data_IF_329841188039
#
_entry.id   IF_329841188039
#
_cell.length_a   1.000
_cell.length_b   1.000
_cell.length_c   1.000
_cell.angle_alpha   90.00
_cell.angle_beta   90.00
_cell.angle_gamma   90.00
#
_symmetry.space_group_name_H-M   'P 1'
#
loop_
_entity.id
_entity.type
_entity.pdbx_description
1 polymer ?
#
# COMPACT_ATOMS: atom_id res chain seq x y z
N UNK A 1 3.39 7.94 5.13
CA UNK A 1 2.46 7.97 4.34
C UNK A 1 1.81 8.12 4.92
N UNK A 2 0.13 9.26 4.97
CA UNK A 2 -1.16 9.59 5.76
C UNK A 2 -1.89 8.51 5.47
N UNK A 3 -2.16 7.67 6.68
CA UNK A 3 -3.33 6.18 6.53
C UNK A 3 -4.59 6.74 5.97
N UNK A 4 -4.96 8.08 6.83
CA UNK A 4 -6.29 8.40 6.56
C UNK A 4 -6.88 8.66 4.89
N UNK A 5 -5.90 8.51 3.75
CA UNK A 5 -6.26 8.18 2.60
C UNK A 5 -6.81 6.85 2.52
N UNK A 6 -6.88 6.22 2.43
CA UNK A 6 -7.28 4.78 2.72
C UNK A 6 -8.58 4.32 3.50
N UNK A 7 -8.94 5.02 3.86
CA UNK A 7 -10.92 5.10 4.52
C UNK A 7 -11.66 5.94 3.31
N UNK A 8 -11.32 6.48 2.21
CA UNK A 8 -11.74 6.89 1.16
C UNK A 8 -12.17 5.18 0.21
N UNK A 9 -13.07 5.74 -0.80
CA UNK A 9 -13.16 4.17 -1.89
C UNK A 9 -11.72 4.50 -2.78
N UNK A 10 -10.85 3.63 -2.92
CA UNK A 10 -10.25 3.42 -3.89
C UNK A 10 -10.09 2.28 -5.16
N UNK A 11 -9.61 2.78 -6.19
CA UNK A 11 -9.83 1.81 -7.07
C UNK A 11 -8.62 0.39 -7.19
N UNK A 12 -9.25 -0.25 -6.94
CA UNK A 12 -7.53 -1.71 -6.57
C UNK A 12 -7.35 -2.40 -7.74
N UNK A 13 -6.55 -3.61 -7.91
CA UNK A 13 -6.16 -3.72 -9.09
C UNK A 13 -7.14 -4.98 -9.48
N UNK A 14 -8.18 -5.13 -8.73
CA UNK A 14 -9.16 -6.19 -9.24
C UNK A 14 -10.20 -5.38 -10.16
N UNK A 15 -9.95 -4.38 -10.47
CA UNK A 15 -10.71 -3.39 -10.96
C UNK A 15 -12.11 -2.94 -10.29
N UNK A 16 -12.41 -3.06 -8.78
CA UNK A 16 -13.53 -2.31 -8.21
C UNK A 16 -12.99 -1.28 -6.49
N UNK A 17 -13.70 -0.43 -6.65
CA UNK A 17 -14.05 0.78 -6.02
C UNK A 17 -14.01 0.25 -4.59
N UNK A 18 -13.19 0.00 -4.14
CA UNK A 18 -13.39 -0.61 -2.21
C UNK A 18 -13.12 0.22 -1.23
N UNK A 19 -13.08 0.27 -0.10
CA UNK A 19 -12.29 1.05 1.57
C UNK A 19 -12.04 -0.32 1.54
N UNK A 20 -10.47 0.45 1.58
CA UNK A 20 -9.38 -0.72 1.82
C UNK A 20 -9.19 -1.00 3.91
N UNK A 21 -8.97 -2.35 4.24
CA UNK A 21 -8.69 -2.46 5.45
C UNK A 21 -7.06 -1.93 6.48
N UNK A 22 -7.28 -1.32 7.08
CA UNK A 22 -5.92 -0.85 7.39
C UNK A 22 -5.44 -1.84 8.23
N UNK A 23 -3.78 -2.51 8.15
CA UNK A 23 -3.47 -3.84 9.25
C UNK A 23 -2.06 -3.01 9.91
N UNK A 24 -1.97 -2.44 10.67
CA UNK A 24 -0.69 -2.34 11.69
C UNK A 24 -0.44 -3.28 12.12
N UNK A 25 1.02 -3.88 11.87
CA UNK A 25 2.22 -4.92 12.29
C UNK A 25 2.33 -5.80 12.24
N UNK A 26 1.78 -5.85 10.64
CA UNK A 26 2.48 -7.58 10.16
C UNK A 26 3.53 -7.50 9.69
N UNK A 27 3.87 -8.77 10.71
CA UNK A 27 5.41 -9.29 10.81
C UNK A 27 5.96 -9.91 9.55
N UNK A 28 6.95 -9.45 8.70
CA UNK A 28 7.51 -10.24 7.55
C UNK A 28 9.04 -10.51 8.10
N UNK A 29 9.87 -11.62 6.78
CA UNK A 29 11.11 -11.72 7.59
C UNK A 29 12.07 -10.53 7.64
N UNK A 30 11.09 -9.41 7.04
CA UNK A 30 12.37 -8.18 7.01
C UNK A 30 12.06 -7.26 7.97
N UNK A 31 11.17 -7.59 9.04
CA UNK A 31 10.36 -6.77 10.17
C UNK A 31 8.99 -6.33 10.03
N UNK A 32 8.40 -5.58 11.23
CA UNK A 32 7.09 -5.14 10.72
C UNK A 32 6.39 -4.07 9.74
N UNK A 33 5.30 -4.13 9.04
CA UNK A 33 4.95 -3.42 8.32
C UNK A 33 3.73 -2.89 8.58
N UNK A 34 2.99 -1.76 8.15
CA UNK A 34 1.94 -1.38 7.69
C UNK A 34 1.31 -1.67 6.22
N UNK A 35 0.20 -2.77 6.44
CA UNK A 35 -0.44 -2.92 5.48
C UNK A 35 -2.15 -2.84 4.87
N UNK A 36 -2.57 -2.47 3.87
CA UNK A 36 -3.59 -2.47 3.13
C UNK A 36 -4.14 -3.51 2.68
N UNK A 37 -5.16 -4.11 2.96
CA UNK A 37 -6.20 -5.08 1.82
C UNK A 37 -7.19 -4.77 1.56
N UNK A 38 -7.29 -4.93 0.64
CA UNK A 38 -8.34 -5.45 -0.50
C UNK A 38 -9.57 -6.27 -0.17
N UNK A 39 -10.85 -6.03 0.61
CA UNK A 39 -11.75 -6.99 1.09
C UNK A 39 -12.27 -7.89 -0.25
N UNK A 40 -12.20 -7.67 -1.38
CA UNK A 40 -12.53 -8.55 -2.46
C UNK A 40 -11.79 -9.46 -2.96
N UNK A 41 -10.32 -8.36 -3.35
CA UNK A 41 -9.46 -9.84 -3.77
C UNK A 41 -8.34 -10.27 -3.13
N UNK A 42 -8.32 -10.27 -1.82
CA UNK A 42 -7.82 -10.28 -0.53
C UNK A 42 -6.28 -9.85 -0.37
N UNK A 43 -5.88 -9.18 -1.81
CA UNK A 43 -4.56 -8.67 -1.69
C UNK A 43 -4.40 -7.72 -0.89
N UNK A 44 -2.57 -7.84 -0.40
CA UNK A 44 -2.34 -6.99 0.32
C UNK A 44 -1.05 -6.22 -0.30
N UNK A 45 -1.08 -4.76 0.25
CA UNK A 45 -0.22 -3.81 0.00
C UNK A 45 0.88 -3.49 1.28
N UNK A 46 2.01 -3.22 1.22
CA UNK A 46 2.58 -2.36 1.85
C UNK A 46 2.53 -0.60 1.73
N UNK A 47 2.51 0.04 2.78
CA UNK A 47 1.94 1.43 2.68
C UNK A 47 3.22 1.76 3.50
N UNK A 48 3.50 1.72 4.23
CA UNK A 48 5.47 1.87 4.76
C UNK A 48 6.44 1.90 4.13
N UNK A 49 6.71 1.50 3.81
CA UNK A 49 7.33 0.97 2.69
C UNK A 49 7.56 -0.13 1.81
N UNK A 50 8.44 0.00 0.86
CA UNK A 50 8.49 -1.60 -0.27
C UNK A 50 9.21 -2.80 0.31
N UNK A 51 7.74 -3.89 0.33
CA UNK A 51 8.29 -4.68 0.52
C UNK A 51 8.16 -6.31 -0.29
N UNK A 52 9.40 -7.26 -0.45
CA UNK A 52 8.80 -8.20 -1.31
C UNK A 52 7.75 -8.86 -0.76
N UNK A 53 7.42 -9.47 0.06
CA UNK A 53 6.06 -9.72 0.96
C UNK A 53 4.79 -9.94 0.24
N UNK A 54 5.13 -8.47 -0.35
CA UNK A 54 3.45 -7.69 -0.67
C UNK A 54 3.20 -7.06 -1.44
N UNK A 55 2.23 -6.89 -2.24
CA UNK A 55 2.12 -5.87 -3.32
C UNK A 55 2.60 -4.76 -3.54
N UNK A 56 3.23 -4.29 -4.77
CA UNK A 56 3.62 -2.72 -4.36
C UNK A 56 2.29 -1.78 -4.75
N UNK A 57 2.72 -0.50 -3.49
CA UNK A 57 1.52 0.62 -3.67
C UNK A 57 1.48 1.11 -5.24
N UNK A 58 2.56 1.12 -5.72
CA UNK A 58 2.26 1.97 -7.18
C UNK A 58 1.78 1.30 -8.47
N UNK A 59 0.70 0.16 -7.75
CA UNK A 59 0.01 -0.48 -9.05
C UNK A 59 -1.38 0.11 -8.28
N UNK A 60 -1.68 0.47 -7.31
CA UNK A 60 -2.56 1.16 -6.44
C UNK A 60 -2.38 2.46 -7.46
N UNK A 61 -1.40 3.25 -7.26
CA UNK A 61 -1.32 4.39 -8.01
C UNK A 61 -1.89 4.87 -9.31
N UNK A 62 -1.19 3.89 -10.33
CA UNK A 62 -2.20 3.27 -11.78
C UNK A 62 -2.93 3.84 -11.49
N UNK A 63 -4.31 3.45 -10.97
CA UNK A 63 -5.35 3.74 -10.82
C UNK A 63 -5.78 5.14 -9.89
N UNK A 64 -5.07 5.24 -8.93
CA UNK A 64 -5.26 6.43 -8.11
C UNK A 64 -4.10 7.40 -8.03
N UNK A 65 -4.22 8.13 -9.28
CA UNK A 65 -2.74 8.77 -9.25
C UNK A 65 -2.95 10.35 -8.30
N UNK A 66 -3.63 10.57 -7.68
CA UNK A 66 -3.59 11.36 -6.76
C UNK A 66 -4.24 11.38 -5.19
N UNK A 67 -3.68 9.89 -4.94
CA UNK A 67 -3.33 8.99 -3.77
C UNK A 67 -2.55 9.96 -3.12
N UNK A 68 -0.86 9.61 -3.77
CA UNK A 68 0.67 10.65 -3.10
C UNK A 68 1.22 11.56 -3.87
N UNK A 69 1.53 12.40 -3.19
CA UNK A 69 2.71 13.59 -3.80
C UNK A 69 3.76 12.63 -4.35
N UNK A 70 4.46 13.10 -5.09
CA UNK A 70 5.74 12.67 -5.45
C UNK A 70 6.75 12.31 -4.34
N UNK A 71 6.91 13.47 -3.52
CA UNK A 71 8.18 13.54 -2.70
C UNK A 71 7.39 11.81 -1.40
N UNK A 72 6.13 11.31 -1.59
CA UNK A 72 5.83 10.43 -0.40
C UNK A 72 6.03 8.89 -1.14
N UNK A 73 5.89 8.96 -2.88
CA UNK A 73 6.65 7.88 -3.43
C UNK A 73 7.41 7.21 -3.50
N UNK A 74 8.85 9.27 -3.29
CA UNK A 74 10.03 8.54 -3.34
C UNK A 74 10.30 7.98 -2.11
N UNK A 75 9.78 8.35 -0.83
CA UNK A 75 10.38 8.19 0.11
C UNK A 75 9.60 6.70 0.70
N UNK A 76 8.41 6.33 0.05
CA UNK A 76 8.21 5.08 -0.01
C UNK A 76 9.12 3.96 -0.87
N UNK A 77 9.87 4.04 -1.89
CA UNK A 77 11.28 3.78 -2.47
C UNK A 77 12.30 3.95 -1.81
N UNK A 78 12.50 5.24 -0.94
CA UNK A 78 14.03 4.58 -0.46
C UNK A 78 13.83 3.78 0.65
N UNK A 79 12.87 3.80 1.71
CA UNK A 79 12.69 2.79 2.48
C UNK A 79 12.55 1.37 2.73
N UNK A 80 13.39 1.13 1.07
CA UNK A 80 12.93 -0.49 0.57
C UNK A 80 14.19 -0.99 1.57
N UNK A 81 13.31 -2.37 1.92
CA UNK A 81 14.81 -3.21 2.16
C UNK A 81 15.35 -3.94 1.29
N UNK A 82 16.91 -3.51 1.77
CA UNK A 82 18.10 -4.09 0.68
C UNK A 82 17.86 -5.64 0.72
N UNK A 83 17.31 -5.98 -0.66
CA UNK A 83 17.70 -7.41 -1.19
C UNK A 83 18.98 -8.27 -1.03
#
# INVERSE_FOLDING_TARGET
>A
MDISQFQNKLSCICNDDVIFEIIDDVECDWGSHTVIQCPNCEEFFSIDKSCPAFSNIFELLKNNPKLYSEQEQTDYLLNSHHC
#
